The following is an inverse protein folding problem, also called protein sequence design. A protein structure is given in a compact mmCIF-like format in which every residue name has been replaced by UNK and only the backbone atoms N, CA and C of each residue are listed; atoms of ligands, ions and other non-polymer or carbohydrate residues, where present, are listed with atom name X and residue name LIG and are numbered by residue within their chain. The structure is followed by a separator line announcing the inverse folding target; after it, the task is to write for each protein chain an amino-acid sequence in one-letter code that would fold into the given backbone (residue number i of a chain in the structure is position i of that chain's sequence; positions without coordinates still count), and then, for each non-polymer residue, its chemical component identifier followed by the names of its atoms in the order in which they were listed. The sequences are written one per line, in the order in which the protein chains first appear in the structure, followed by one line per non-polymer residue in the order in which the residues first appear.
data_IF_719040502173
#
_entry.id   IF_719040502173
#
_cell.length_a   1.000
_cell.length_b   1.000
_cell.length_c   1.000
_cell.angle_alpha   90.00
_cell.angle_beta   90.00
_cell.angle_gamma   90.00
#
_symmetry.space_group_name_H-M   'P 1'
#
loop_
_entity.id
_entity.type
_entity.pdbx_description
1 polymer ?
#
# COMPACT_ATOMS: atom_id res chain seq x y z
N UNK A 1 17.87 21.52 5.34
CA UNK A 1 17.03 19.81 5.58
C UNK A 1 15.79 20.30 4.70
N UNK A 2 15.94 19.45 3.33
CA UNK A 2 14.84 19.45 2.26
C UNK A 2 13.55 18.86 3.41
N UNK A 3 12.18 19.08 2.44
CA UNK A 3 10.83 18.44 3.30
C UNK A 3 11.13 17.17 3.32
N UNK A 4 11.40 16.70 2.42
CA UNK A 4 11.80 14.76 2.49
C UNK A 4 12.45 14.47 3.97
N UNK A 5 13.70 15.10 3.97
CA UNK A 5 14.44 14.47 5.04
C UNK A 5 13.60 14.61 6.26
N UNK A 6 13.00 16.01 6.43
CA UNK A 6 12.17 16.20 7.95
C UNK A 6 11.05 15.00 8.14
N UNK A 7 10.62 15.02 6.56
CA UNK A 7 9.77 13.84 6.84
C UNK A 7 10.10 12.24 7.23
N UNK A 8 10.97 11.92 6.48
CA UNK A 8 11.75 10.78 6.67
C UNK A 8 12.47 10.61 8.34
N UNK A 9 13.02 11.90 8.94
CA UNK A 9 13.54 12.07 10.30
C UNK A 9 12.03 11.54 11.28
N UNK A 10 11.06 12.27 11.10
CA UNK A 10 9.96 12.53 11.73
C UNK A 10 9.30 10.87 11.71
N UNK A 11 9.25 10.29 10.52
CA UNK A 11 8.42 8.82 10.42
C UNK A 11 9.59 7.40 11.16
N UNK A 12 10.88 7.95 10.69
CA UNK A 12 11.67 7.13 11.83
C UNK A 12 11.98 7.42 13.49
N UNK A 13 11.64 8.50 13.83
CA UNK A 13 11.31 8.79 15.23
C UNK A 13 9.95 8.37 15.91
N UNK A 14 8.96 8.13 15.05
CA UNK A 14 7.74 7.37 15.27
C UNK A 14 7.88 5.76 15.16
N UNK A 15 8.43 5.23 14.81
CA UNK A 15 8.86 3.89 14.50
C UNK A 15 9.83 3.85 15.92
N UNK A 16 10.92 4.43 15.87
CA UNK A 16 11.03 4.08 16.99
C UNK A 16 10.95 4.09 18.41
N UNK A 17 10.20 5.06 18.41
CA UNK A 17 9.12 5.54 19.46
C UNK A 17 8.38 4.24 19.67
N UNK A 18 8.01 3.50 18.72
CA UNK A 18 6.94 2.44 18.84
C UNK A 18 5.47 2.92 18.24
N UNK A 19 5.45 4.03 18.67
CA UNK A 19 4.07 5.22 18.24
C UNK A 19 3.30 4.21 16.80
N UNK A 20 4.60 4.25 15.77
CA UNK A 20 4.09 2.90 14.69
C UNK A 20 4.93 1.97 14.85
N UNK A 21 4.03 0.79 14.47
CA UNK A 21 4.38 -0.30 14.52
C UNK A 21 4.37 -0.46 12.57
N UNK A 22 5.66 -1.27 12.25
CA UNK A 22 5.77 -1.99 10.79
C UNK A 22 5.70 -3.41 10.68
N UNK A 23 5.36 -3.64 9.54
CA UNK A 23 5.10 -5.01 9.25
C UNK A 23 5.62 -5.00 8.03
N UNK A 24 6.79 -5.89 7.36
CA UNK A 24 7.36 -6.39 6.07
C UNK A 24 5.82 -6.25 5.09
N UNK A 25 5.83 -6.25 4.16
CA UNK A 25 4.66 -6.40 2.94
C UNK A 25 5.80 -6.78 1.57
N UNK A 26 6.13 -7.67 1.13
CA UNK A 26 6.64 -8.03 -0.17
C UNK A 26 5.90 -6.73 -1.15
N UNK A 27 6.52 -6.15 -2.07
CA UNK A 27 6.43 -5.14 -2.88
C UNK A 27 5.34 -6.21 -3.85
N UNK A 28 5.51 -7.63 -4.11
CA UNK A 28 4.08 -8.29 -4.75
C UNK A 28 2.78 -8.29 -4.25
N UNK A 29 2.86 -7.87 -2.60
CA UNK A 29 1.72 -8.19 -2.12
C UNK A 29 0.97 -6.61 -1.49
N UNK A 30 1.28 -5.31 -2.32
CA UNK A 30 1.49 -4.19 -1.56
C UNK A 30 0.44 -3.60 -2.20
N UNK A 31 -1.00 -3.52 -1.06
CA UNK A 31 -1.86 -3.59 -2.47
C UNK A 31 -2.22 -1.92 -2.23
N UNK A 32 -1.82 -1.17 -1.88
CA UNK A 32 -1.18 0.33 -2.04
C UNK A 32 -1.15 0.81 -3.91
N UNK A 33 -0.29 0.15 -4.25
CA UNK A 33 -0.02 0.15 -5.75
C UNK A 33 -1.02 -0.25 -6.50
N UNK A 34 -2.69 -0.92 -6.44
CA UNK A 34 -3.27 -0.27 -7.05
C UNK A 34 -3.74 1.55 -7.57
N UNK A 35 -2.96 1.84 -6.61
CA UNK A 35 -3.44 3.39 -6.52
C UNK A 35 -2.31 4.53 -7.10
N UNK A 36 -1.10 4.06 -7.38
CA UNK A 36 -0.06 4.62 -7.66
C UNK A 36 0.96 4.38 -8.59
N UNK A 37 0.31 2.46 -8.91
CA UNK A 37 1.34 2.35 -10.02
C UNK A 37 0.24 1.85 -11.55
N UNK A 38 0.72 1.72 -12.74
CA UNK A 38 -0.09 1.18 -13.48
C UNK A 38 0.14 -0.58 -13.70
N UNK A 39 -0.64 -1.60 -13.30
CA UNK A 39 -0.30 -2.69 -12.94
C UNK A 39 -1.27 -3.37 -13.91
N UNK A 40 -0.40 -4.88 -14.45
CA UNK A 40 -0.95 -5.57 -15.33
C UNK A 40 -2.42 -6.20 -14.82
N UNK A 41 -3.24 -6.38 -16.06
CA UNK A 41 -4.36 -7.12 -15.63
C UNK A 41 -4.38 -8.42 -14.46
N UNK A 42 -3.52 -9.59 -14.61
CA UNK A 42 -3.82 -10.70 -13.89
C UNK A 42 -3.20 -10.08 -11.93
N UNK A 43 -2.78 -8.88 -11.70
CA UNK A 43 -2.42 -8.42 -10.98
C UNK A 43 -3.22 -7.10 -10.28
N UNK A 44 -4.30 -6.59 -11.05
CA UNK A 44 -4.96 -6.43 -10.78
C UNK A 44 -5.89 -7.32 -10.27
N UNK A 45 -6.31 -8.27 -10.55
CA UNK A 45 -7.39 -9.15 -10.65
C UNK A 45 -7.14 -10.19 -8.80
N UNK A 46 -5.37 -10.24 -8.45
CA UNK A 46 -5.02 -10.51 -7.44
C UNK A 46 -5.60 -9.60 -6.48
N UNK A 47 -4.93 -8.70 -6.37
CA UNK A 47 -5.42 -7.44 -5.31
C UNK A 47 -6.88 -7.22 -5.15
N UNK A 48 -7.48 -7.23 -6.19
CA UNK A 48 -9.33 -6.76 -6.24
C UNK A 48 -9.74 -7.75 -5.25
N UNK A 49 -9.66 -9.45 -5.45
CA UNK A 49 -9.80 -10.77 -4.92
C UNK A 49 -8.74 -10.09 -2.94
N UNK A 50 -8.13 -9.30 -2.87
CA UNK A 50 -7.32 -9.57 -1.57
C UNK A 50 -8.52 -8.26 -1.18
N UNK A 51 -8.78 -7.70 -1.83
CA UNK A 51 -9.42 -6.52 -1.04
C UNK A 51 -11.08 -6.76 -0.74
N UNK A 52 -11.39 -7.85 -1.31
CA UNK A 52 -12.90 -8.16 -1.32
C UNK A 52 -13.33 -7.32 -2.17
N UNK A 53 -12.46 -6.36 -2.82
CA UNK A 53 -13.38 -5.54 -4.07
C UNK A 53 -14.58 -6.71 -5.08
N UNK A 54 -15.53 -5.85 -5.27
CA UNK A 54 -16.90 -6.80 -5.88
C UNK A 54 -16.93 -5.91 -6.95
N UNK A 55 -17.59 -6.40 -8.23
CA UNK A 55 -17.75 -5.77 -9.23
C UNK A 55 -19.39 -5.11 -9.26
N UNK A 56 -19.61 -3.78 -8.90
CA UNK A 56 -20.71 -3.50 -9.14
C UNK A 56 -21.56 -3.13 -10.60
N UNK A 57 -20.79 -3.90 -11.75
CA UNK A 57 -21.70 -4.15 -12.91
C UNK A 57 -22.01 -5.61 -12.96
N UNK A 58 -21.56 -6.19 -12.39
CA UNK A 58 -21.53 -8.06 -12.35
C UNK A 58 -23.00 -7.95 -12.54
N UNK A 59 -23.83 -9.33 -13.72
CA UNK A 59 -25.03 -9.48 -13.21
C UNK A 59 -25.74 -10.30 -12.64
N UNK A 60 -26.91 -9.94 -12.05
CA UNK A 60 -27.18 -10.49 -10.75
C UNK A 60 -27.56 -12.07 -10.63
#
# INVERSE_FOLDING_TARGET
MGLIEVDCHFIKEKIESGCVATSFVNSNDQLADIFNKSLRGPRIKYICNKLGAYDVYAPA
#
